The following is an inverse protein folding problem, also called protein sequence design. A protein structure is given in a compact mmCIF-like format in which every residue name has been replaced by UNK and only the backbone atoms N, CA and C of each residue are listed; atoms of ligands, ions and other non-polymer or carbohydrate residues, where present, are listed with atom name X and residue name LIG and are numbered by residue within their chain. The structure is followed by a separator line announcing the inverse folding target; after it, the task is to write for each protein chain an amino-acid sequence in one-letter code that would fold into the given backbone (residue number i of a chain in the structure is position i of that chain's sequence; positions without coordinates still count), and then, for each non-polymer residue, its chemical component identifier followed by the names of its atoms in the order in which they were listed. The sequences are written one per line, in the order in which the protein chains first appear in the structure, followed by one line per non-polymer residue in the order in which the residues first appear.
data_IF_466115201166
#
_entry.id   IF_466115201166
#
_cell.length_a   1.000
_cell.length_b   1.000
_cell.length_c   1.000
_cell.angle_alpha   90.00
_cell.angle_beta   90.00
_cell.angle_gamma   90.00
#
_symmetry.space_group_name_H-M   'P 1'
#
loop_
_entity.id
_entity.type
_entity.pdbx_description
1 polymer ?
#
# COMPACT_ATOMS: atom_id res chain seq x y z
N UNK A 1 -16.20 -18.84 0.84
CA UNK A 1 -14.79 -18.87 0.69
C UNK A 1 -14.45 -17.43 0.26
N UNK A 2 -13.59 -16.71 0.20
CA UNK A 2 -13.09 -15.53 -0.56
C UNK A 2 -12.39 -15.89 -1.73
N UNK A 3 -11.62 -14.69 -2.56
CA UNK A 3 -11.31 -15.51 -3.67
C UNK A 3 -10.10 -15.63 -3.49
N UNK A 4 -9.27 -14.71 -2.49
CA UNK A 4 -7.91 -14.98 -2.23
C UNK A 4 -7.95 -17.03 -1.47
N UNK A 5 -8.80 -16.92 -0.83
CA UNK A 5 -9.38 -18.58 0.11
C UNK A 5 -9.07 -19.60 -1.06
N UNK A 6 -9.75 -19.10 -2.35
CA UNK A 6 -9.77 -20.01 -3.43
C UNK A 6 -8.49 -20.31 -3.71
N UNK A 7 -7.69 -19.25 -4.29
CA UNK A 7 -6.06 -19.28 -5.06
C UNK A 7 -5.65 -19.52 -4.34
N UNK A 8 -5.76 -19.46 -2.76
CA UNK A 8 -4.62 -20.06 -1.67
C UNK A 8 -4.57 -21.78 -2.05
N UNK A 9 -6.20 -22.28 -1.82
CA UNK A 9 -6.22 -23.70 -1.73
C UNK A 9 -6.12 -23.81 -2.75
N UNK A 10 -6.37 -23.71 -4.11
CA UNK A 10 -6.30 -24.49 -5.79
C UNK A 10 -4.57 -24.47 -5.71
N UNK A 11 -3.85 -23.66 -5.44
CA UNK A 11 -2.06 -23.89 -5.07
C UNK A 11 -1.35 -24.52 -4.34
N UNK A 12 -2.26 -24.60 -3.10
CA UNK A 12 -1.61 -25.75 -2.01
C UNK A 12 -2.37 -26.97 -1.67
N UNK A 13 -3.53 -26.95 -1.84
CA UNK A 13 -4.55 -27.71 -1.44
C UNK A 13 -3.60 -29.36 -1.49
N UNK A 14 -3.31 -29.71 -2.68
CA UNK A 14 -3.18 -30.79 -3.33
C UNK A 14 -1.53 -31.04 -4.13
N UNK A 15 -0.75 -29.80 -3.19
CA UNK A 15 0.45 -30.08 -3.53
C UNK A 15 1.47 -30.57 -2.98
N UNK A 16 2.46 -31.01 -2.40
CA UNK A 16 3.89 -30.91 -1.36
C UNK A 16 3.81 -30.13 -0.80
N UNK A 17 3.19 -29.19 -1.26
CA UNK A 17 3.09 -27.72 -0.31
C UNK A 17 1.59 -27.56 0.40
N UNK A 18 1.26 -28.48 1.07
CA UNK A 18 -0.51 -28.28 1.54
C UNK A 18 -0.77 -27.95 2.82
N UNK A 19 0.66 -28.15 3.47
CA UNK A 19 0.68 -26.87 4.73
C UNK A 19 1.13 -25.60 5.06
N UNK A 20 1.07 -25.34 3.43
CA UNK A 20 1.14 -23.81 3.33
C UNK A 20 -0.60 -23.10 3.30
N UNK A 21 -1.04 -23.86 2.33
CA UNK A 21 -2.89 -23.57 3.00
C UNK A 21 -3.32 -23.80 4.46
N UNK A 22 -2.81 -25.13 5.17
CA UNK A 22 -3.21 -25.33 6.58
C UNK A 22 -2.60 -23.96 7.43
N UNK A 23 -1.34 -23.37 7.44
CA UNK A 23 -0.79 -22.42 7.86
C UNK A 23 -1.67 -21.25 7.14
N UNK A 24 -1.80 -20.64 6.28
CA UNK A 24 -3.21 -19.97 6.02
C UNK A 24 -4.30 -19.58 6.57
N UNK A 25 -5.12 -21.22 7.08
CA UNK A 25 -6.03 -21.08 7.33
C UNK A 25 -6.19 -21.21 8.83
N UNK A 26 -4.86 -21.60 9.46
CA UNK A 26 -4.60 -21.05 10.80
C UNK A 26 -4.72 -19.07 11.09
N UNK A 27 -3.91 -18.57 9.80
CA UNK A 27 -4.20 -17.09 9.78
C UNK A 27 -5.35 -16.95 9.86
N UNK A 28 -6.18 -17.44 8.97
CA UNK A 28 -7.89 -17.09 8.74
C UNK A 28 -8.51 -16.83 10.04
N UNK A 29 -8.20 -17.97 11.03
CA UNK A 29 -8.73 -18.53 12.08
C UNK A 29 -8.71 -17.67 13.23
N UNK A 30 -7.06 -16.68 13.17
CA UNK A 30 -6.54 -16.15 14.09
C UNK A 30 -6.93 -14.40 13.68
N UNK A 31 -6.96 -14.37 13.00
CA UNK A 31 -7.22 -13.17 11.92
C UNK A 31 -8.54 -12.54 12.51
N UNK A 32 -9.83 -13.61 12.38
CA UNK A 32 -11.14 -12.99 12.28
C UNK A 32 -11.80 -13.45 14.13
N UNK A 33 -10.69 -14.02 14.99
CA UNK A 33 -10.75 -14.15 16.15
C UNK A 33 -10.66 -12.34 16.71
N UNK A 34 -10.00 -11.73 16.03
CA UNK A 34 -9.95 -9.90 16.87
C UNK A 34 -10.75 -9.33 16.86
N UNK A 35 -12.14 -9.45 16.67
CA UNK A 35 -13.33 -9.50 16.08
C UNK A 35 -13.37 -7.85 17.18
N UNK A 36 -12.39 -7.28 18.53
CA UNK A 36 -12.40 -6.01 19.52
C UNK A 36 -11.26 -6.56 19.56
N UNK A 37 -10.61 -5.45 20.00
CA UNK A 37 -9.04 -4.72 20.75
C UNK A 37 -8.66 -6.14 21.50
N UNK A 38 -8.40 -7.20 21.32
CA UNK A 38 -8.18 -8.41 22.59
C UNK A 38 -6.69 -8.50 22.56
N UNK A 39 -6.07 -7.93 23.45
CA UNK A 39 -4.42 -8.22 24.12
C UNK A 39 -3.65 -7.55 22.91
N UNK A 40 -4.04 -6.37 22.89
CA UNK A 40 -3.54 -5.29 22.10
C UNK A 40 -3.23 -5.67 20.00
N UNK A 41 -4.10 -5.89 20.10
CA UNK A 41 -4.50 -6.70 18.08
C UNK A 41 -5.79 -6.03 18.14
N UNK A 42 -5.64 -5.10 16.48
CA UNK A 42 -6.52 -5.08 15.85
C UNK A 42 -7.28 -6.19 15.39
N UNK A 43 -8.53 -5.79 14.42
CA UNK A 43 -9.20 -6.36 13.39
C UNK A 43 -8.22 -6.78 12.53
N UNK A 44 -7.97 -8.16 11.80
CA UNK A 44 -7.02 -8.79 11.00
C UNK A 44 -5.67 -9.12 11.12
N UNK A 45 -5.50 -8.44 12.46
CA UNK A 45 -4.02 -8.69 13.37
C UNK A 45 -3.86 -9.85 13.85
N UNK A 46 -2.47 -10.65 13.97
CA UNK A 46 -2.77 -12.12 14.70
C UNK A 46 -1.06 -11.98 14.96
N UNK A 47 -0.65 -12.99 16.43
CA UNK A 47 0.81 -13.51 16.82
C UNK A 47 0.96 -14.46 16.13
N UNK A 48 2.18 -14.60 15.76
CA UNK A 48 2.31 -16.03 15.59
C UNK A 48 4.47 -16.07 15.88
N UNK A 49 4.60 -17.25 16.35
CA UNK A 49 5.46 -17.34 16.94
C UNK A 49 5.46 -19.14 16.06
N UNK A 50 7.02 -19.73 16.13
CA UNK A 50 7.21 -21.21 15.39
C UNK A 50 7.13 -22.20 16.61
N UNK A 51 7.29 -21.99 17.38
CA UNK A 51 7.25 -23.11 18.51
C UNK A 51 5.48 -23.36 18.54
N UNK A 52 4.74 -22.71 19.26
CA UNK A 52 3.56 -22.77 19.01
C UNK A 52 2.60 -23.09 17.94
N UNK A 53 3.05 -22.78 16.83
CA UNK A 53 2.82 -23.27 15.63
C UNK A 53 2.91 -24.42 14.74
N UNK A 54 3.98 -24.78 15.13
CA UNK A 54 4.43 -26.15 15.20
C UNK A 54 3.71 -26.95 15.47
N UNK A 55 3.66 -27.57 16.82
CA UNK A 55 3.27 -28.01 17.63
C UNK A 55 1.35 -27.80 17.28
N UNK A 56 1.01 -27.25 17.31
CA UNK A 56 -0.58 -26.79 16.84
C UNK A 56 -1.21 -27.74 15.50
N UNK A 57 -0.05 -26.66 14.30
CA UNK A 57 -0.53 -27.19 12.92
C UNK A 57 0.17 -28.94 12.54
N UNK A 58 0.86 -29.67 13.38
CA UNK A 58 1.87 -30.71 13.32
C UNK A 58 2.50 -30.59 12.30
N UNK A 59 3.43 -29.41 11.75
CA UNK A 59 4.46 -29.12 11.29
C UNK A 59 6.05 -28.64 11.58
N UNK A 60 6.73 -29.07 10.40
CA UNK A 60 8.26 -28.75 11.43
C UNK A 60 8.43 -27.29 11.22
N UNK A 61 9.40 -26.74 11.80
CA UNK A 61 9.40 -25.26 11.86
C UNK A 61 10.03 -24.69 10.23
N UNK A 62 10.96 -25.65 9.81
CA UNK A 62 11.38 -25.46 8.19
C UNK A 62 10.19 -25.14 7.25
N UNK A 63 9.11 -25.95 7.38
CA UNK A 63 7.99 -25.72 6.51
C UNK A 63 6.93 -24.79 7.13
N UNK A 64 6.86 -24.30 8.65
CA UNK A 64 6.23 -22.82 8.62
C UNK A 64 7.42 -21.56 7.62
N UNK A 65 8.88 -21.74 8.44
CA UNK A 65 9.31 -20.80 7.59
C UNK A 65 9.31 -20.88 6.04
N UNK A 66 9.01 -21.82 5.03
CA UNK A 66 8.64 -21.75 4.02
C UNK A 66 6.92 -21.55 3.61
N UNK A 67 6.45 -21.43 4.64
CA UNK A 67 4.97 -21.34 4.22
C UNK A 67 4.67 -19.72 4.73
N UNK A 68 5.45 -19.48 5.86
CA UNK A 68 5.81 -17.68 6.01
C UNK A 68 5.64 -17.13 4.64
N UNK A 69 6.83 -17.72 4.12
CA UNK A 69 7.46 -16.97 3.40
C UNK A 69 6.79 -16.78 1.40
N UNK A 70 6.00 -18.45 1.68
CA UNK A 70 5.20 -18.11 0.69
C UNK A 70 4.06 -17.21 0.56
N UNK A 71 3.46 -17.13 1.99
CA UNK A 71 2.59 -16.39 2.10
C UNK A 71 2.69 -14.74 2.40
N UNK A 72 3.92 -14.03 2.27
CA UNK A 72 3.95 -13.14 2.80
C UNK A 72 4.83 -12.85 1.28
N UNK A 73 5.65 -13.54 0.67
CA UNK A 73 6.41 -12.57 -0.66
C UNK A 73 5.66 -13.16 -1.83
N UNK A 74 5.64 -13.90 -1.93
CA UNK A 74 5.00 -14.80 -3.35
C UNK A 74 3.45 -15.01 -3.33
N UNK A 75 2.50 -14.79 -2.64
CA UNK A 75 1.19 -14.52 -2.65
C UNK A 75 0.21 -13.25 -1.77
N UNK A 76 1.63 -12.83 -1.04
CA UNK A 76 0.74 -11.49 -0.14
C UNK A 76 -0.17 -11.52 0.35
N UNK A 77 -0.48 -12.62 1.06
CA UNK A 77 -2.14 -13.20 1.95
C UNK A 77 -1.95 -12.69 3.31
N UNK A 78 -0.87 -12.21 3.75
CA UNK A 78 -0.09 -11.77 5.26
C UNK A 78 0.95 -11.36 5.43
N UNK A 79 1.07 -10.18 5.99
CA UNK A 79 2.08 -8.81 6.19
C UNK A 79 2.55 -9.04 7.28
N UNK A 80 3.50 -9.11 7.93
CA UNK A 80 4.60 -8.60 8.64
C UNK A 80 4.15 -7.68 9.39
N UNK A 81 3.95 -6.91 10.39
CA UNK A 81 3.85 -5.39 11.37
C UNK A 81 4.86 -5.26 12.38
N UNK A 82 5.12 -6.65 12.43
CA UNK A 82 6.24 -6.41 14.04
C UNK A 82 6.81 -7.80 13.99
N UNK A 83 8.26 -7.48 13.50
CA UNK A 83 8.96 -8.73 13.85
C UNK A 83 9.27 -9.07 15.27
N UNK A 84 8.96 -9.70 15.43
CA UNK A 84 9.42 -10.96 17.23
C UNK A 84 10.66 -10.84 17.48
N UNK A 85 11.36 -11.04 18.57
CA UNK A 85 13.09 -10.44 18.89
C UNK A 85 12.83 -12.16 19.66
N UNK A 86 14.09 -12.54 19.90
CA UNK A 86 14.47 -13.84 20.59
C UNK A 86 13.00 -13.77 21.86
N UNK A 87 12.03 -14.71 21.70
CA UNK A 87 11.09 -14.92 22.91
C UNK A 87 9.85 -14.23 22.63
N UNK A 88 9.83 -13.67 22.01
CA UNK A 88 8.38 -12.50 21.30
C UNK A 88 8.05 -13.09 19.93
N UNK A 89 6.45 -13.06 20.19
CA UNK A 89 6.02 -13.47 18.99
C UNK A 89 5.99 -12.49 17.38
N UNK A 90 5.93 -12.58 16.47
CA UNK A 90 5.93 -11.53 15.67
C UNK A 90 4.66 -11.25 15.32
N UNK A 91 4.04 -10.40 15.22
CA UNK A 91 2.52 -9.56 14.65
C UNK A 91 2.51 -9.49 13.22
N UNK A 92 1.41 -10.34 12.17
CA UNK A 92 1.20 -10.12 11.02
C UNK A 92 -0.24 -9.70 11.01
N UNK A 93 -0.68 -9.31 9.63
CA UNK A 93 -2.01 -9.03 9.54
C UNK A 93 -2.56 -9.65 7.87
N UNK A 94 -3.62 -9.74 7.81
CA UNK A 94 -4.58 -10.67 6.94
C UNK A 94 -4.83 -9.61 5.42
N UNK A 95 -4.35 -9.70 4.99
CA UNK A 95 -4.17 -8.30 3.71
C UNK A 95 -5.64 -8.25 3.38
N UNK A 96 -6.81 -9.09 2.89
CA UNK A 96 -8.17 -8.66 2.88
C UNK A 96 -8.93 -7.50 3.66
N UNK A 97 -8.14 -7.98 4.65
CA UNK A 97 -9.11 -6.77 6.12
C UNK A 97 -8.92 -5.20 5.55
N UNK A 98 -7.93 -4.88 4.84
CA UNK A 98 -7.58 -3.99 4.07
C UNK A 98 -8.66 -3.36 3.36
N UNK A 99 -9.24 -4.55 2.21
CA UNK A 99 -10.18 -4.67 1.35
C UNK A 99 -11.72 -3.67 1.77
N UNK A 100 -11.55 -4.20 3.41
CA UNK A 100 -13.03 -3.81 3.51
C UNK A 100 -13.27 -2.60 4.53
N UNK A 101 -12.16 -1.72 5.10
CA UNK A 101 -12.26 -0.33 5.46
C UNK A 101 -12.37 0.51 4.63
N UNK A 102 -12.40 -0.19 3.25
CA UNK A 102 -12.85 1.04 2.16
C UNK A 102 -14.33 0.94 2.02
N UNK A 103 -15.00 0.19 2.28
CA UNK A 103 -16.70 0.25 2.22
C UNK A 103 -16.99 1.07 3.71
N UNK A 104 -16.58 1.54 4.67
CA UNK A 104 -16.89 1.88 5.77
C UNK A 104 -16.20 3.87 5.28
N UNK A 105 -15.21 3.47 5.11
CA UNK A 105 -14.85 5.17 4.85
C UNK A 105 -15.14 6.12 3.66
N UNK A 106 -16.09 5.48 3.02
CA UNK A 106 -16.58 6.51 2.36
C UNK A 106 -17.89 7.11 2.72
N UNK A 107 -18.45 6.59 3.93
CA UNK A 107 -19.90 7.45 4.56
C UNK A 107 -18.91 8.32 5.11
N UNK A 108 -17.92 8.28 6.04
CA UNK A 108 -17.75 9.05 6.99
C UNK A 108 -16.96 10.12 6.15
N UNK A 109 -16.02 9.81 4.61
CA UNK A 109 -15.67 11.42 3.82
C UNK A 109 -16.54 12.28 3.85
N UNK A 110 -18.11 11.74 2.95
CA UNK A 110 -18.52 12.44 2.60
C UNK A 110 -19.13 13.34 3.64
N UNK A 111 -19.17 12.66 4.73
CA UNK A 111 -19.88 13.74 5.98
C UNK A 111 -18.44 15.34 6.69
N UNK A 112 -17.20 14.34 6.30
CA UNK A 112 -16.28 15.24 6.54
C UNK A 112 -15.79 16.25 5.12
N UNK A 113 -16.55 16.17 4.11
CA UNK A 113 -16.41 17.37 2.85
C UNK A 113 -17.53 17.90 3.26
N UNK A 114 -18.30 17.72 3.68
CA UNK A 114 -19.68 18.64 3.96
C UNK A 114 -19.64 19.93 4.92
N UNK A 115 -19.07 19.21 6.34
CA UNK A 115 -18.36 20.09 7.27
C UNK A 115 -17.40 21.14 6.96
N UNK A 116 -16.17 20.15 6.30
CA UNK A 116 -15.25 21.89 5.48
C UNK A 116 -15.79 22.56 4.77
N UNK A 117 -16.67 22.42 3.81
CA UNK A 117 -17.06 23.07 2.98
C UNK A 117 -17.58 24.65 3.72
N UNK A 118 -18.26 24.18 4.57
CA UNK A 118 -18.80 25.11 5.46
C UNK A 118 -18.23 26.19 6.54
N UNK A 119 -16.62 25.49 7.29
CA UNK A 119 -15.77 26.32 7.50
C UNK A 119 -15.34 27.60 6.97
N UNK A 120 -14.83 26.97 5.69
CA UNK A 120 -13.96 27.83 4.53
C UNK A 120 -15.15 28.85 4.03
N UNK A 121 -16.69 28.69 4.25
CA UNK A 121 -17.04 29.60 4.15
C UNK A 121 -17.31 30.89 5.04
N UNK A 122 -17.02 30.26 6.41
CA UNK A 122 -17.13 31.10 7.67
C UNK A 122 -15.85 31.88 8.01
N UNK A 123 -14.75 31.35 7.26
CA UNK A 123 -13.49 32.08 7.49
C UNK A 123 -12.88 33.15 6.51
N UNK A 124 -13.26 32.81 5.25
CA UNK A 124 -13.71 34.00 3.96
C UNK A 124 -14.12 35.14 4.46
N UNK A 125 -15.12 35.11 5.46
CA UNK A 125 -16.16 36.21 5.45
C UNK A 125 -15.20 37.00 6.97
N UNK A 126 -14.46 36.32 7.50
CA UNK A 126 -13.42 37.18 9.03
C UNK A 126 -12.33 38.09 8.31
N UNK A 127 -11.77 37.02 7.41
CA UNK A 127 -10.60 37.32 6.53
C UNK A 127 -11.31 39.14 5.87
N UNK A 128 -12.07 39.00 5.29
CA UNK A 128 -12.79 40.32 4.81
C UNK A 128 -12.62 41.31 5.59
N UNK A 129 -13.06 41.20 6.91
CA UNK A 129 -13.18 42.71 7.69
C UNK A 129 -11.91 42.70 8.83
N UNK A 130 -11.43 41.98 8.96
CA UNK A 130 -9.73 42.01 9.29
C UNK A 130 -8.58 43.36 8.63
N UNK A 131 -8.84 43.13 6.80
CA UNK A 131 -8.31 43.90 6.29
C UNK A 131 -8.67 45.41 6.38
N UNK A 132 -9.80 45.68 6.84
CA UNK A 132 -10.31 47.25 7.17
C UNK A 132 -10.26 48.01 8.55
N UNK A 133 -9.34 46.98 9.12
CA UNK A 133 -9.17 48.19 10.66
C UNK A 133 -6.94 47.35 11.35
N UNK A 134 -6.55 48.53 10.51
CA UNK A 134 -4.98 48.37 11.30
C UNK A 134 -3.98 49.14 10.96
N UNK A 135 -4.35 50.43 11.10
CA UNK A 135 -3.44 51.18 11.47
C UNK A 135 -2.79 52.24 12.97
N UNK A 136 -1.44 51.43 13.30
CA UNK A 136 -0.89 52.40 14.60
C UNK A 136 -0.57 51.60 15.84
N UNK A 137 1.08 51.26 15.26
CA UNK A 137 2.21 51.33 16.41
C UNK A 137 2.24 51.02 17.46
N UNK A 138 3.40 50.40 17.67
CA UNK A 138 4.16 50.72 18.69
C UNK A 138 4.16 49.96 20.10
N UNK A 139 5.44 49.31 19.85
CA UNK A 139 6.64 49.06 20.89
C UNK A 139 6.78 49.28 22.38
N UNK A 140 7.35 47.92 22.98
CA UNK A 140 8.49 47.89 23.82
C UNK A 140 9.19 46.61 24.45
N UNK A 141 10.33 46.41 24.29
CA UNK A 141 11.56 45.52 24.41
C UNK A 141 11.46 45.92 26.37
N UNK A 142 11.85 44.13 27.11
CA UNK A 142 13.39 43.89 27.46
C UNK A 142 12.79 42.93 28.53
N UNK A 143 14.29 41.98 29.15
CA UNK A 143 14.14 41.17 28.98
C UNK A 143 14.79 40.62 30.90
N UNK A 144 14.74 39.33 31.29
CA UNK A 144 15.40 38.89 32.11
C UNK A 144 15.35 38.46 33.61
N UNK A 145 15.10 37.23 34.27
CA UNK A 145 15.32 36.54 35.37
C UNK A 145 14.87 35.42 36.13
N UNK A 146 15.55 34.74 36.01
CA UNK A 146 15.67 33.64 37.07
C UNK A 146 14.58 32.72 38.35
N UNK A 147 14.22 31.45 38.52
CA UNK A 147 14.53 30.36 39.25
C UNK A 147 13.36 29.94 39.72
N UNK A 148 12.95 28.69 39.97
CA UNK A 148 12.29 27.64 40.63
C UNK A 148 11.08 27.41 41.03
N UNK A 149 10.39 26.06 40.52
CA UNK A 149 9.28 25.49 41.38
C UNK A 149 9.01 24.43 40.63
N UNK A 150 9.41 23.09 40.86
CA UNK A 150 8.93 21.80 41.21
C UNK A 150 7.49 21.14 40.68
N UNK A 151 7.13 20.91 39.56
CA UNK A 151 5.62 20.04 39.96
C UNK A 151 5.54 18.92 38.86
N UNK A 152 6.17 17.71 39.42
CA UNK A 152 5.83 16.54 38.78
C UNK A 152 4.31 16.76 38.20
N UNK A 153 3.71 16.10 36.87
CA UNK A 153 2.72 15.77 36.66
C UNK A 153 2.47 16.22 34.90
N UNK A 154 2.62 15.34 34.04
CA UNK A 154 2.01 15.35 32.67
C UNK A 154 2.50 15.12 31.75
N UNK A 155 3.87 14.68 31.22
CA UNK A 155 4.48 14.45 30.37
C UNK A 155 4.47 13.41 29.82
N UNK A 156 3.77 12.26 30.07
CA UNK A 156 3.40 11.19 29.82
C UNK A 156 2.71 10.24 29.04
N UNK A 157 1.60 11.37 28.89
CA UNK A 157 0.78 11.15 27.61
C UNK A 157 1.23 11.86 25.94
N UNK A 158 1.87 12.75 26.13
CA UNK A 158 1.97 13.74 24.78
C UNK A 158 3.36 13.02 24.02
N UNK A 159 4.14 11.74 24.96
CA UNK A 159 5.19 10.76 24.38
C UNK A 159 4.59 9.69 23.89
N UNK A 160 3.52 9.73 24.17
CA UNK A 160 3.10 7.64 24.41
C UNK A 160 2.27 8.18 22.58
N UNK A 161 1.62 9.35 22.13
CA UNK A 161 1.01 9.77 20.99
C UNK A 161 2.09 9.99 19.99
N UNK A 162 2.51 10.48 19.80
CA UNK A 162 4.07 10.82 19.09
C UNK A 162 4.42 9.59 18.34
N UNK A 163 4.58 8.90 19.63
CA UNK A 163 5.60 7.02 19.15
C UNK A 163 4.85 6.20 18.38
N UNK A 164 3.12 6.44 18.66
CA UNK A 164 2.46 5.55 17.87
C UNK A 164 2.14 5.88 16.54
N UNK A 165 1.93 7.30 16.00
CA UNK A 165 1.75 8.14 15.17
C UNK A 165 2.82 7.69 14.16
N UNK A 166 4.28 7.98 14.65
CA UNK A 166 5.23 7.85 13.69
C UNK A 166 5.34 6.08 13.52
N UNK A 167 5.02 5.30 14.16
CA UNK A 167 4.99 3.16 13.83
C UNK A 167 3.77 3.44 13.10
N UNK A 168 2.55 3.60 12.94
CA UNK A 168 1.86 2.98 12.11
C UNK A 168 1.84 3.90 11.25
N UNK A 169 2.38 4.96 10.45
CA UNK A 169 3.37 5.57 8.92
C UNK A 169 4.11 4.81 9.11
N UNK A 170 4.86 4.34 9.53
CA UNK A 170 6.37 3.79 9.40
C UNK A 170 5.99 2.42 8.47
N UNK A 171 4.79 1.51 9.23
CA UNK A 171 4.24 0.46 8.65
C UNK A 171 3.72 0.35 7.82
N UNK A 172 2.57 1.35 7.76
CA UNK A 172 1.80 1.59 6.46
C UNK A 172 2.71 2.00 5.00
N UNK A 173 3.73 2.86 4.88
CA UNK A 173 4.18 2.88 4.05
C UNK A 173 5.22 1.65 3.80
N UNK A 174 5.84 0.98 4.70
CA UNK A 174 6.56 -0.53 4.26
C UNK A 174 5.61 -1.57 3.57
N UNK A 175 4.42 -1.52 4.03
CA UNK A 175 3.11 -2.23 3.70
C UNK A 175 2.89 -1.87 2.10
N UNK A 176 2.98 -0.51 1.70
CA UNK A 176 2.59 -0.48 0.71
C UNK A 176 4.13 -0.14 -0.22
N UNK A 177 4.90 -0.50 0.05
CA UNK A 177 6.13 -0.41 -0.21
C UNK A 177 6.13 -1.78 -1.12
N UNK A 178 6.08 -2.93 -0.02
CA UNK A 178 5.96 -3.91 -0.32
C UNK A 178 4.90 -4.62 -1.45
N UNK A 179 3.73 -3.93 -1.72
CA UNK A 179 3.09 -4.08 -2.54
C UNK A 179 3.31 -4.15 -3.99
N UNK A 180 3.34 -2.82 -3.83
CA UNK A 180 4.40 -2.01 -5.19
C UNK A 180 5.38 -2.66 -5.76
N UNK A 181 6.11 -3.12 -5.31
CA UNK A 181 7.48 -4.18 -5.48
C UNK A 181 7.26 -5.41 -5.93
N UNK A 182 5.96 -6.16 -5.45
CA UNK A 182 5.83 -7.77 -5.38
C UNK A 182 4.79 -7.40 -6.75
N UNK A 183 4.36 -6.30 -6.75
CA UNK A 183 3.19 -6.58 -7.97
C UNK A 183 3.98 -6.26 -9.12
N UNK A 184 5.30 -5.36 -9.35
CA UNK A 184 6.62 -5.14 -10.31
C UNK A 184 7.05 -6.69 -10.50
N UNK A 185 7.16 -7.35 -9.46
CA UNK A 185 7.77 -8.96 -9.63
C UNK A 185 6.91 -9.89 -10.20
N UNK A 186 5.38 -9.62 -10.05
CA UNK A 186 4.55 -10.68 -10.79
C UNK A 186 4.61 -10.59 -12.04
N UNK A 187 4.84 -9.35 -12.84
CA UNK A 187 5.11 -8.90 -14.19
C UNK A 187 5.94 -9.20 -15.02
N UNK A 188 7.19 -10.14 -14.14
CA UNK A 188 8.09 -10.55 -14.67
C UNK A 188 8.78 -9.38 -15.89
N UNK A 189 8.87 -8.49 -16.03
CA UNK A 189 9.49 -7.39 -16.82
C UNK A 189 11.19 -7.73 -16.57
N UNK A 190 11.55 -7.21 -15.11
CA UNK A 190 12.60 -7.24 -14.26
C UNK A 190 12.34 -7.74 -13.21
N UNK A 191 12.69 -9.21 -12.80
CA UNK A 191 12.61 -9.49 -11.35
C UNK A 191 13.63 -9.10 -10.03
N UNK A 192 13.51 -8.27 -9.43
CA UNK A 192 14.33 -8.32 -8.37
C UNK A 192 14.37 -9.30 -7.39
N UNK A 193 15.83 -9.38 -6.59
CA UNK A 193 15.68 -10.73 -5.58
C UNK A 193 15.09 -10.15 -4.40
N UNK A 194 15.45 -8.50 -4.00
CA UNK A 194 15.06 -8.32 -2.65
C UNK A 194 14.50 -6.81 -2.94
N UNK A 195 13.42 -6.35 -2.04
CA UNK A 195 13.36 -4.77 -1.85
C UNK A 195 14.41 -4.36 -0.86
N UNK A 196 15.37 -3.33 -2.05
CA UNK A 196 16.62 -2.92 -1.48
C UNK A 196 16.45 -1.43 -1.17
N UNK A 197 17.30 -0.93 -0.01
CA UNK A 197 16.85 0.45 0.08
C UNK A 197 17.36 1.53 -1.14
N UNK A 198 17.60 1.62 -2.59
CA UNK A 198 17.77 1.77 -3.19
C UNK A 198 16.30 1.52 -4.07
N UNK A 199 15.69 0.61 -4.39
CA UNK A 199 14.47 0.88 -4.51
C UNK A 199 12.99 1.41 -3.98
N UNK A 200 13.01 1.05 -2.29
CA UNK A 200 12.44 1.29 -0.96
C UNK A 200 12.14 3.33 -1.44
N UNK A 201 13.97 3.70 -1.47
CA UNK A 201 13.62 4.78 -1.84
C UNK A 201 13.21 5.89 -3.18
N UNK A 202 13.10 4.87 -4.12
CA UNK A 202 11.83 4.95 -5.26
C UNK A 202 10.85 5.55 -5.20
N UNK A 203 10.82 4.06 -4.62
CA UNK A 203 8.59 4.14 -4.40
C UNK A 203 8.57 5.11 -3.29
N UNK A 204 9.08 6.01 -1.97
CA UNK A 204 8.67 6.38 -1.03
C UNK A 204 8.91 8.39 -2.13
N UNK A 205 9.75 7.94 -2.93
CA UNK A 205 9.59 9.50 -3.92
C UNK A 205 8.41 9.50 -4.72
N UNK A 206 8.23 8.19 -5.72
CA UNK A 206 7.20 8.11 -6.59
C UNK A 206 5.31 8.51 -5.56
N UNK A 207 5.50 7.71 -3.94
CA UNK A 207 4.47 8.06 -3.40
C UNK A 207 4.38 9.21 -2.51
N UNK A 208 5.53 10.36 -2.95
CA UNK A 208 4.86 12.00 -2.58
C UNK A 208 4.49 12.51 -3.88
N UNK A 209 3.89 11.95 -4.87
CA UNK A 209 3.41 12.38 -6.12
C UNK A 209 2.30 11.56 -6.47
N UNK A 210 2.07 10.53 -6.22
CA UNK A 210 1.43 9.62 -6.88
C UNK A 210 0.54 8.10 -5.57
N UNK A 211 -0.62 8.10 -5.73
CA UNK A 211 -1.07 7.08 -5.03
C UNK A 211 -0.85 5.43 -5.54
N UNK A 212 -0.48 4.96 -4.05
CA UNK A 212 -0.47 3.18 -4.66
C UNK A 212 -1.07 2.62 -6.11
N UNK A 213 -2.64 2.92 -5.88
CA UNK A 213 -3.20 2.90 -7.13
C UNK A 213 -2.25 3.44 -8.39
N UNK A 214 -2.21 4.12 -8.53
CA UNK A 214 -2.07 4.70 -10.16
C UNK A 214 -0.33 4.68 -9.95
N UNK A 215 0.43 3.83 -8.93
CA UNK A 215 1.56 3.50 -9.76
C UNK A 215 1.21 2.22 -9.55
N UNK A 216 0.47 1.04 -9.47
CA UNK A 216 0.40 0.24 -9.65
C UNK A 216 -0.59 -0.12 -11.27
N UNK A 217 -1.62 1.05 -11.42
CA UNK A 217 -2.27 1.12 -13.09
C UNK A 217 -0.65 1.59 -13.99
N UNK A 218 0.14 2.09 -13.73
CA UNK A 218 1.34 2.70 -14.90
C UNK A 218 2.21 1.49 -14.47
N UNK A 219 1.92 0.65 -13.81
CA UNK A 219 3.26 -1.05 -13.93
C UNK A 219 2.42 -1.56 -14.99
N UNK A 220 0.79 -1.53 -14.73
CA UNK A 220 -0.03 -2.67 -16.06
C UNK A 220 0.07 -1.91 -17.17
N UNK A 221 0.06 -0.61 -17.63
CA UNK A 221 0.23 0.09 -18.64
C UNK A 221 1.63 -0.35 -19.76
N UNK A 222 2.35 -0.14 -18.18
CA UNK A 222 3.76 -0.22 -19.05
C UNK A 222 4.35 -2.07 -19.01
N UNK A 223 3.59 -3.04 -18.58
CA UNK A 223 3.63 -4.03 -18.58
C UNK A 223 2.90 -4.81 -20.36
N UNK A 224 1.89 -4.20 -20.77
CA UNK A 224 1.37 -4.33 -21.62
C UNK A 224 2.03 -3.72 -22.55
N UNK A 225 2.37 -2.86 -22.93
CA UNK A 225 2.90 -1.96 -23.69
C UNK A 225 4.20 -3.20 -24.14
N UNK A 226 4.76 -3.59 -23.07
CA UNK A 226 5.83 -4.32 -23.34
C UNK A 226 5.55 -5.39 -23.97
N UNK A 227 4.32 -6.49 -23.95
CA UNK A 227 3.70 -7.53 -24.49
C UNK A 227 3.41 -7.20 -25.48
N UNK A 228 2.93 -5.88 -26.26
CA UNK A 228 2.47 -5.47 -27.60
C UNK A 228 3.61 -5.61 -28.57
N UNK A 229 4.59 -6.82 -29.22
CA UNK A 229 4.76 -7.10 -30.22
C UNK A 229 5.08 -5.92 -31.41
N UNK A 230 3.41 -5.47 -31.91
CA UNK A 230 3.54 -4.48 -32.81
C UNK A 230 3.94 -3.47 -32.46
N UNK A 231 4.11 -2.73 -30.74
CA UNK A 231 4.31 -1.43 -30.94
C UNK A 231 5.53 -0.60 -30.55
N UNK A 232 5.75 -0.32 -30.96
CA UNK A 232 7.74 0.34 -30.94
C UNK A 232 8.07 0.79 -29.82
N UNK A 233 7.60 0.82 -28.51
CA UNK A 233 8.13 1.06 -27.59
C UNK A 233 7.92 -0.86 -26.81
N UNK A 234 9.56 -1.59 -26.98
CA UNK A 234 10.08 -2.31 -26.22
C UNK A 234 11.35 -2.50 -25.34
N UNK A 235 11.74 -1.41 -24.66
CA UNK A 235 12.69 -1.06 -23.84
C UNK A 235 12.83 -1.10 -22.61
N UNK A 236 13.09 -2.01 -21.64
CA UNK A 236 13.00 -2.84 -20.23
C UNK A 236 13.93 -2.08 -19.11
N UNK A 237 12.92 -0.83 -18.46
CA UNK A 237 13.37 -0.45 -17.15
C UNK A 237 13.23 -1.56 -15.88
N UNK A 238 14.26 -1.81 -14.50
CA UNK A 238 13.66 -1.93 -13.21
C UNK A 238 12.88 -0.83 -12.58
N UNK A 239 12.45 -1.52 -11.52
CA UNK A 239 11.58 -0.76 -10.90
C UNK A 239 11.93 0.69 -10.43
N UNK A 240 13.51 0.56 -9.72
CA UNK A 240 14.34 1.89 -9.32
C UNK A 240 14.18 3.03 -10.42
N UNK A 241 14.13 2.24 -11.83
CA UNK A 241 14.50 3.51 -12.92
C UNK A 241 13.14 3.84 -13.87
N UNK A 242 12.35 2.69 -13.75
CA UNK A 242 11.08 3.22 -14.07
C UNK A 242 10.29 3.89 -13.03
N UNK A 243 10.22 3.90 -11.88
CA UNK A 243 9.47 5.16 -10.58
C UNK A 243 10.42 6.15 -10.63
N UNK A 244 11.70 6.56 -10.97
CA UNK A 244 12.72 7.17 -10.73
C UNK A 244 12.90 8.13 -12.12
N UNK A 245 13.29 7.90 -13.45
CA UNK A 245 13.25 8.45 -14.44
C UNK A 245 12.64 9.60 -14.52
N UNK A 246 12.84 10.80 -15.79
CA UNK A 246 11.84 11.66 -16.24
C UNK A 246 10.70 11.11 -16.88
N UNK A 247 11.08 10.41 -17.94
CA UNK A 247 10.20 9.70 -18.63
C UNK A 247 9.88 8.59 -18.13
N UNK A 248 9.62 8.12 -17.15
CA UNK A 248 9.60 6.70 -16.39
C UNK A 248 8.13 6.73 -16.29
N UNK A 249 7.65 6.33 -14.58
CA UNK A 249 6.36 6.53 -14.49
C UNK A 249 5.43 7.28 -14.94
N UNK A 250 5.35 8.82 -15.18
CA UNK A 250 5.28 9.78 -15.67
C UNK A 250 4.29 9.43 -17.36
N UNK A 251 5.59 8.86 -17.85
CA UNK A 251 4.81 8.55 -19.48
C UNK A 251 3.62 7.49 -19.56
N UNK A 252 3.49 7.11 -18.66
CA UNK A 252 2.55 5.42 -18.40
C UNK A 252 1.32 5.96 -17.61
N UNK A 253 1.28 7.20 -17.21
CA UNK A 253 0.14 7.64 -16.16
C UNK A 253 -0.74 7.93 -17.23
N UNK A 254 -2.26 8.05 -16.97
CA UNK A 254 -3.65 8.60 -17.66
C UNK A 254 -3.37 9.70 -18.91
N UNK A 255 -2.39 10.37 -19.00
CA UNK A 255 -1.95 11.57 -19.51
C UNK A 255 -1.05 11.13 -20.24
N UNK A 256 -0.34 10.60 -19.87
CA UNK A 256 1.35 9.99 -20.24
C UNK A 256 1.94 9.46 -21.89
N UNK A 257 2.74 10.22 -22.30
CA UNK A 257 2.69 10.09 -24.04
C UNK A 257 2.62 8.85 -24.36
N UNK A 258 3.49 7.96 -23.46
CA UNK A 258 3.17 6.62 -23.97
C UNK A 258 2.15 5.76 -23.81
N UNK A 259 1.38 6.34 -22.56
CA UNK A 259 -0.05 5.59 -22.76
C UNK A 259 -1.01 6.27 -23.50
N UNK A 260 -0.90 7.04 -24.20
CA UNK A 260 -1.67 7.77 -25.05
C UNK A 260 -1.18 7.54 -26.44
N UNK A 261 -0.47 7.18 -27.10
CA UNK A 261 -0.14 6.65 -27.84
C UNK A 261 -0.21 5.62 -28.28
N UNK A 262 -0.44 4.56 -27.23
CA UNK A 262 -0.22 3.28 -27.13
C UNK A 262 -2.21 3.19 -27.27
N UNK A 263 -2.93 2.95 -26.68
CA UNK A 263 -4.09 3.22 -26.94
C UNK A 263 -4.70 3.97 -28.20
N UNK A 264 -3.88 4.89 -28.95
CA UNK A 264 -4.00 5.20 -30.43
C UNK A 264 -3.54 4.23 -31.61
N UNK A 265 -2.72 3.84 -31.15
CA UNK A 265 -1.94 2.09 -31.65
C UNK A 265 -3.00 1.30 -31.75
N UNK A 266 -3.59 0.72 -30.81
CA UNK A 266 -4.79 -0.07 -30.48
C UNK A 266 -6.11 0.56 -31.00
N UNK A 267 -6.79 1.26 -31.12
CA UNK A 267 -7.46 1.98 -31.95
C UNK A 267 -7.43 1.91 -33.35
N UNK A 268 -5.70 2.01 -33.94
CA UNK A 268 -6.12 2.02 -35.49
C UNK A 268 -6.35 0.81 -35.60
N UNK A 269 -5.24 0.09 -35.12
CA UNK A 269 -5.51 -1.96 -35.51
C UNK A 269 -6.64 -2.20 -35.03
N UNK A 270 -7.58 -1.99 -34.43
CA UNK A 270 -8.93 -2.31 -34.10
C UNK A 270 -9.30 -1.75 -35.56
N UNK A 271 -9.69 -0.82 -35.82
CA UNK A 271 -10.18 -0.20 -36.98
C UNK A 271 -9.63 -1.36 -38.37
N UNK A 272 -8.36 -1.11 -38.64
CA UNK A 272 -7.79 -2.25 -39.44
C UNK A 272 -8.35 -3.80 -39.77
N UNK A 273 -8.68 -3.82 -38.49
CA UNK A 273 -9.04 -5.61 -38.64
C UNK A 273 -10.33 -5.52 -38.71
N UNK A 274 -11.35 -4.68 -38.84
CA UNK A 274 -12.71 -4.52 -38.98
C UNK A 274 -13.21 -3.76 -40.41
N UNK A 275 -12.56 -3.21 -41.08
CA UNK A 275 -12.22 -3.30 -42.32
C UNK A 275 -11.98 -4.11 -43.33
N UNK A 276 -10.74 -5.19 -42.92
CA UNK A 276 -10.45 -6.26 -43.88
C UNK A 276 -11.81 -7.78 -43.75
N UNK A 277 -12.49 -7.69 -42.68
CA UNK A 277 -13.14 -8.60 -42.70
C UNK A 277 -14.60 -8.25 -43.07
N UNK A 278 -15.05 -7.14 -44.51
CA UNK A 278 -15.88 -7.37 -44.96
C UNK A 278 -15.84 -7.59 -46.45
N UNK A 279 -14.32 -7.80 -46.45
CA UNK A 279 -14.28 -8.09 -48.32
C UNK A 279 -14.08 -9.87 -48.12
N UNK A 280 -14.20 -10.50 -47.44
CA UNK A 280 -15.16 -11.94 -47.21
C UNK A 280 -16.37 -12.61 -47.46
N UNK A 281 -17.29 -11.13 -48.26
CA UNK A 281 -19.03 -11.79 -48.28
C UNK A 281 -19.51 -11.34 -49.35
N UNK A 282 -18.31 -11.46 -50.15
CA UNK A 282 -18.38 -11.33 -51.70
C UNK A 282 -18.32 -12.55 -52.53
N UNK A 283 -19.45 -13.50 -52.47
CA UNK A 283 -19.13 -14.95 -53.54
C UNK A 283 -20.42 -14.19 -54.55
#
# INVERSE_FOLDING_TARGET
MNFTEYDIRKKYRYSNLSYVFDVYIECEYRANLTQNRYNGLEPGEFRFDYKSWAYRLGVTKKQLERAIKELTTENIVIIQIEKGTRGTSSKYFLARFEENDNSSNINSLEVVKENNIEEKKKERNKEHVKRMIGEEKNVKNTSVNKCLGEQKGDDKEKFKEKKKEQSSQYNNLNIISNNIYSHWNSKKIIVHKSLNKDIEKAIEKALKKYSEEEIVRAIETYDEILKDDGYYFNYKWGLKDFLGRSNGISTFMDDGNNKVNYEDHKKKNTQSKKVVNYDSYID
#
